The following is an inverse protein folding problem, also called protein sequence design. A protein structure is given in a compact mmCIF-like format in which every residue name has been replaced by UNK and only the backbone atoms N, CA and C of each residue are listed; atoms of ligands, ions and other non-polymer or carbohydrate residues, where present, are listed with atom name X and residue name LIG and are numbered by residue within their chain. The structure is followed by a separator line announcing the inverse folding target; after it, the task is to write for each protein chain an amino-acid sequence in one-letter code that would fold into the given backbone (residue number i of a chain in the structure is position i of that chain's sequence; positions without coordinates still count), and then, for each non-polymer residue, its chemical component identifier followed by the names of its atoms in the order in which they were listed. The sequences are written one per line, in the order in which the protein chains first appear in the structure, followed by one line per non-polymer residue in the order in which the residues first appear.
data_IF_049455824742
#
_entry.id   IF_049455824742
#
_cell.length_a   1.000
_cell.length_b   1.000
_cell.length_c   1.000
_cell.angle_alpha   90.00
_cell.angle_beta   90.00
_cell.angle_gamma   90.00
#
_symmetry.space_group_name_H-M   'P 1'
#
loop_
_entity.id
_entity.type
_entity.pdbx_description
1 polymer ?
#
# COMPACT_ATOMS: atom_id res chain seq x y z
N UNK A 1 39.95 -61.27 28.71
CA UNK A 1 40.02 -59.91 28.39
C UNK A 1 39.92 -60.06 26.64
N UNK A 2 39.11 -59.49 26.30
CA UNK A 2 38.57 -59.22 24.34
C UNK A 2 39.15 -58.47 24.18
N UNK A 3 40.52 -58.85 23.34
CA UNK A 3 41.72 -57.88 22.17
C UNK A 3 41.11 -57.47 20.87
N UNK A 4 40.11 -58.16 20.24
CA UNK A 4 39.46 -57.90 19.43
C UNK A 4 38.77 -56.35 19.40
N UNK A 5 38.08 -56.24 20.17
CA UNK A 5 37.17 -55.19 20.26
C UNK A 5 37.09 -54.18 21.69
N UNK A 6 37.96 -52.78 21.55
CA UNK A 6 37.81 -52.05 22.22
C UNK A 6 36.64 -51.31 22.77
N UNK A 7 36.21 -51.52 23.78
CA UNK A 7 34.47 -50.90 23.95
C UNK A 7 34.48 -49.49 24.18
N UNK A 8 35.72 -49.62 25.66
CA UNK A 8 36.12 -47.46 25.69
C UNK A 8 36.50 -46.97 24.61
N UNK A 9 37.16 -47.29 23.34
CA UNK A 9 37.05 -46.58 22.37
C UNK A 9 36.14 -46.25 21.51
N UNK A 10 35.10 -47.70 21.20
CA UNK A 10 33.93 -47.10 20.66
C UNK A 10 33.02 -46.15 21.54
N UNK A 11 33.10 -45.92 22.56
CA UNK A 11 32.38 -45.39 23.80
C UNK A 11 32.81 -44.00 23.56
N UNK A 12 33.81 -43.74 23.47
CA UNK A 12 34.76 -42.43 23.22
C UNK A 12 34.44 -41.70 22.17
N UNK A 13 34.62 -42.77 20.72
CA UNK A 13 33.62 -42.43 19.55
C UNK A 13 32.23 -41.48 19.30
N UNK A 14 31.82 -42.43 20.17
CA UNK A 14 30.36 -42.40 19.94
C UNK A 14 30.02 -40.74 20.53
N UNK A 15 30.67 -40.75 21.55
CA UNK A 15 30.42 -39.12 22.59
C UNK A 15 30.89 -38.37 21.70
N UNK A 16 32.29 -38.23 21.08
CA UNK A 16 32.50 -37.30 20.17
C UNK A 16 31.70 -37.45 19.02
N UNK A 17 31.43 -38.32 18.23
CA UNK A 17 30.42 -38.03 17.57
C UNK A 17 29.22 -37.33 17.97
N UNK A 18 28.26 -37.05 19.10
CA UNK A 18 27.42 -36.44 19.63
C UNK A 18 28.05 -35.16 19.67
N UNK A 19 28.99 -34.72 20.25
CA UNK A 19 29.34 -33.40 20.70
C UNK A 19 30.07 -32.94 19.25
N UNK A 20 30.52 -33.51 18.26
CA UNK A 20 30.77 -33.07 16.61
C UNK A 20 29.33 -32.99 15.81
N UNK A 21 28.35 -33.42 16.03
CA UNK A 21 27.16 -32.94 15.57
C UNK A 21 26.27 -31.98 16.36
N UNK A 22 26.47 -31.50 17.94
CA UNK A 22 25.97 -30.62 18.30
C UNK A 22 26.95 -29.82 18.43
N UNK A 23 28.09 -29.43 17.83
CA UNK A 23 28.54 -28.41 17.36
C UNK A 23 28.24 -27.66 16.10
N UNK A 24 28.04 -29.06 15.45
CA UNK A 24 27.38 -28.17 13.85
C UNK A 24 26.13 -27.36 13.96
N UNK A 25 25.52 -28.08 14.63
CA UNK A 25 24.18 -27.22 14.65
C UNK A 25 24.35 -26.07 15.59
N UNK A 26 25.42 -25.94 16.54
CA UNK A 26 25.22 -24.45 17.21
C UNK A 26 26.35 -23.33 16.51
N UNK A 27 26.83 -24.06 15.48
CA UNK A 27 27.24 -23.19 14.18
C UNK A 27 26.13 -23.09 13.27
N UNK A 28 25.77 -23.56 12.60
CA UNK A 28 24.70 -23.14 11.96
C UNK A 28 23.71 -22.09 12.46
N UNK A 29 23.14 -22.16 13.44
CA UNK A 29 22.61 -21.02 14.70
C UNK A 29 23.53 -20.03 14.00
N UNK A 30 24.38 -20.08 14.87
CA UNK A 30 25.69 -18.80 15.03
C UNK A 30 25.75 -18.13 13.58
N UNK A 31 25.79 -19.02 12.67
CA UNK A 31 25.74 -18.55 11.28
C UNK A 31 24.39 -17.74 10.21
N UNK A 32 23.42 -18.21 10.86
CA UNK A 32 21.97 -17.96 10.59
C UNK A 32 21.30 -17.04 11.35
N UNK A 33 21.93 -16.38 12.74
CA UNK A 33 21.63 -15.60 13.05
C UNK A 33 20.17 -16.13 14.12
N UNK A 34 19.36 -16.93 13.72
CA UNK A 34 18.21 -17.88 13.84
C UNK A 34 18.60 -18.97 15.23
N UNK A 35 17.31 -19.09 16.24
CA UNK A 35 17.27 -19.84 17.22
C UNK A 35 16.52 -21.18 16.73
N UNK A 36 16.34 -21.38 15.15
CA UNK A 36 15.51 -22.27 14.56
C UNK A 36 15.52 -22.13 13.55
N UNK A 37 16.40 -23.23 12.81
CA UNK A 37 16.35 -23.37 11.65
C UNK A 37 16.04 -24.27 10.93
N UNK A 38 15.81 -25.58 11.42
CA UNK A 38 14.97 -26.98 10.75
C UNK A 38 13.88 -26.74 11.52
N UNK A 39 12.49 -27.36 10.97
CA UNK A 39 11.64 -28.02 11.62
C UNK A 39 11.55 -29.01 12.17
N UNK A 40 12.81 -29.81 12.39
CA UNK A 40 13.26 -31.05 13.29
C UNK A 40 13.52 -30.39 14.93
N UNK A 41 13.78 -28.69 15.10
CA UNK A 41 14.73 -27.95 15.99
C UNK A 41 13.03 -27.83 16.82
N UNK A 42 11.78 -27.08 16.34
CA UNK A 42 10.77 -26.35 16.72
C UNK A 42 10.09 -26.37 15.42
N UNK A 43 9.35 -27.52 15.40
CA UNK A 43 7.94 -27.65 13.98
C UNK A 43 6.67 -26.53 14.51
N UNK A 44 6.83 -26.38 15.28
CA UNK A 44 5.64 -24.89 16.34
C UNK A 44 6.20 -23.68 15.73
N UNK A 45 7.01 -23.27 16.49
CA UNK A 45 7.83 -22.30 16.27
C UNK A 45 8.10 -21.75 15.50
N UNK A 46 8.42 -22.54 14.11
CA UNK A 46 8.99 -22.68 13.21
C UNK A 46 7.99 -21.79 11.90
N UNK A 47 6.19 -22.94 12.09
CA UNK A 47 5.59 -22.45 12.11
C UNK A 47 4.76 -21.08 11.51
N UNK A 48 4.66 -20.83 13.26
CA UNK A 48 4.39 -19.15 13.42
C UNK A 48 5.51 -18.28 13.69
N UNK A 49 6.63 -18.94 12.90
CA UNK A 49 7.78 -17.59 12.78
C UNK A 49 7.17 -17.65 11.33
N UNK A 50 7.32 -18.48 10.09
CA UNK A 50 6.79 -18.38 8.91
C UNK A 50 5.29 -17.20 9.11
N UNK A 51 4.22 -18.02 9.77
CA UNK A 51 2.83 -16.96 9.86
C UNK A 51 3.26 -15.58 10.14
N UNK A 52 4.43 -15.23 11.01
CA UNK A 52 4.42 -13.45 11.18
C UNK A 52 5.46 -13.24 10.22
N UNK A 53 6.19 -14.19 9.76
CA UNK A 53 7.01 -13.78 8.01
C UNK A 53 6.16 -13.16 7.04
N UNK A 54 5.22 -13.90 6.88
CA UNK A 54 4.10 -13.76 5.54
C UNK A 54 3.14 -12.86 6.44
N UNK A 55 2.51 -12.52 7.41
CA UNK A 55 1.84 -10.87 7.69
C UNK A 55 2.66 -10.28 7.78
N UNK A 56 4.12 -9.93 7.81
CA UNK A 56 5.32 -8.92 7.52
C UNK A 56 5.20 -8.25 6.40
N UNK A 57 5.17 -9.50 5.61
CA UNK A 57 5.32 -9.44 4.18
C UNK A 57 4.10 -8.46 3.90
N UNK A 58 2.99 -9.23 4.13
CA UNK A 58 1.26 -8.61 3.95
C UNK A 58 1.44 -7.11 4.18
N UNK A 59 1.34 -6.72 5.47
CA UNK A 59 1.58 -5.39 6.40
C UNK A 59 2.35 -4.35 5.02
N UNK A 60 4.15 -4.64 4.82
CA UNK A 60 5.06 -3.56 4.36
C UNK A 60 3.40 -3.85 2.84
N UNK A 61 3.35 -4.98 2.20
CA UNK A 61 2.45 -4.37 1.00
C UNK A 61 1.46 -3.62 1.05
N UNK A 62 0.70 -3.53 2.36
CA UNK A 62 -0.63 -3.24 2.72
C UNK A 62 0.11 -1.11 3.11
N UNK A 63 1.14 -1.41 3.90
CA UNK A 63 1.79 0.14 3.80
C UNK A 63 2.19 1.32 2.58
N UNK A 64 2.37 -0.41 1.37
CA UNK A 64 2.98 0.44 0.30
C UNK A 64 1.52 0.73 -0.35
N UNK A 65 0.81 0.27 -0.39
CA UNK A 65 -0.89 0.15 -0.88
C UNK A 65 -1.45 1.55 -0.60
N UNK A 66 -1.44 1.70 0.68
CA UNK A 66 -1.70 2.47 1.75
C UNK A 66 -1.01 3.88 1.03
N UNK A 67 -0.09 4.19 0.72
CA UNK A 67 0.81 5.18 0.37
C UNK A 67 0.63 5.62 -0.81
N UNK A 68 0.30 4.82 -1.88
CA UNK A 68 -0.27 4.99 -3.24
C UNK A 68 -1.47 5.48 -2.85
N UNK A 69 -2.64 5.17 -1.65
CA UNK A 69 -3.77 5.41 -2.17
C UNK A 69 -3.86 7.35 -1.24
N UNK A 70 -2.39 7.37 -0.63
CA UNK A 70 -2.01 8.81 -0.21
C UNK A 70 -2.24 9.96 -1.23
N UNK A 71 -1.12 9.34 -1.82
CA UNK A 71 -0.23 9.87 -3.30
C UNK A 71 -1.61 9.88 -4.18
N UNK A 72 -2.86 9.31 -4.36
CA UNK A 72 -3.97 9.48 -5.51
C UNK A 72 -4.98 10.32 -4.82
N UNK A 73 -5.44 10.53 -3.40
CA UNK A 73 -5.57 11.66 -2.55
C UNK A 73 -5.31 12.95 -2.87
N UNK A 74 -3.74 12.64 -3.08
CA UNK A 74 -3.18 14.52 -3.08
C UNK A 74 -3.38 14.85 -4.37
N UNK A 75 -3.29 13.90 -5.04
CA UNK A 75 -3.78 14.27 -6.48
C UNK A 75 -5.13 14.46 -6.91
N UNK A 76 -6.35 14.47 -6.40
CA UNK A 76 -7.39 14.48 -6.60
C UNK A 76 -7.56 15.90 -5.42
N UNK A 77 -7.02 15.86 -4.29
CA UNK A 77 -6.88 17.17 -3.32
C UNK A 77 -6.21 18.72 -4.53
N UNK A 78 -5.37 18.07 -4.97
CA UNK A 78 -5.28 19.27 -5.66
C UNK A 78 -5.38 20.02 -7.05
N UNK A 79 -6.24 18.84 -7.75
CA UNK A 79 -7.26 19.37 -8.65
C UNK A 79 -8.26 19.73 -8.24
N UNK A 80 -8.97 19.54 -7.16
CA UNK A 80 -10.34 20.08 -6.07
C UNK A 80 -9.44 21.46 -5.59
N UNK A 81 -8.46 21.55 -5.15
CA UNK A 81 -8.13 22.97 -5.07
C UNK A 81 -8.26 23.99 -6.32
N UNK A 82 -7.79 23.39 -7.53
CA UNK A 82 -8.01 24.20 -8.85
C UNK A 82 -9.44 24.76 -8.69
N UNK A 83 -10.30 24.13 -8.86
CA UNK A 83 -11.84 23.91 -9.03
C UNK A 83 -12.34 24.69 -7.68
N UNK A 84 -11.71 25.08 -6.81
CA UNK A 84 -12.13 25.52 -5.84
C UNK A 84 -11.68 27.33 -5.79
N UNK A 85 -10.75 27.46 -6.49
CA UNK A 85 -10.33 28.80 -6.90
C UNK A 85 -11.67 29.00 -7.70
N UNK A 86 -11.59 28.09 -8.93
CA UNK A 86 -12.69 28.71 -10.37
C UNK A 86 -13.75 28.61 -9.81
N UNK A 87 -14.37 28.42 -8.60
CA UNK A 87 -15.53 28.29 -8.33
C UNK A 87 -15.94 29.56 -7.27
N UNK A 88 -14.45 30.22 -6.44
CA UNK A 88 -14.22 32.03 -6.17
C UNK A 88 -14.42 32.92 -7.25
N UNK A 89 -13.67 32.35 -8.42
CA UNK A 89 -13.64 33.46 -9.17
C UNK A 89 -15.28 33.65 -10.10
N UNK A 90 -16.22 32.35 -10.36
CA UNK A 90 -17.19 32.71 -10.45
C UNK A 90 -18.39 33.39 -9.34
N UNK A 91 -17.96 33.01 -7.96
CA UNK A 91 -18.91 33.96 -7.10
C UNK A 91 -18.63 35.23 -7.34
N UNK A 92 -17.03 35.40 -7.88
CA UNK A 92 -16.64 37.18 -7.87
C UNK A 92 -17.71 37.74 -9.11
N UNK A 93 -17.33 36.75 -10.04
CA UNK A 93 -18.47 37.59 -11.19
C UNK A 93 -19.61 37.18 -11.14
N UNK A 94 -20.34 36.67 -10.01
CA UNK A 94 -21.94 36.49 -10.13
C UNK A 94 -22.76 37.48 -9.31
N UNK A 95 -21.65 38.16 -8.22
CA UNK A 95 -21.57 39.50 -7.89
C UNK A 95 -21.74 40.60 -8.43
N UNK A 96 -20.59 40.58 -9.95
CA UNK A 96 -20.41 41.84 -10.07
C UNK A 96 -21.61 41.89 -11.49
N UNK A 97 -22.06 40.86 -11.51
CA UNK A 97 -23.14 40.59 -12.54
C UNK A 97 -24.92 41.24 -11.89
N UNK A 98 -24.17 41.09 -10.84
CA UNK A 98 -25.96 41.51 -9.87
C UNK A 98 -26.02 42.92 -9.91
N UNK A 99 -24.09 43.88 -9.94
CA UNK A 99 -24.58 45.57 -10.48
C UNK A 99 -25.43 45.68 -11.43
N UNK A 100 -26.49 46.87 -11.13
CA UNK A 100 -27.42 47.32 -11.95
C UNK A 100 -27.04 48.55 -12.46
N UNK A 101 -25.53 49.16 -12.63
CA UNK A 101 -24.74 50.17 -13.35
C UNK A 101 -24.48 49.10 -14.25
N UNK A 102 -24.40 47.91 -14.48
CA UNK A 102 -23.41 47.36 -15.66
C UNK A 102 -24.38 47.36 -16.80
N UNK A 103 -23.82 47.54 -18.33
CA UNK A 103 -24.43 47.68 -19.32
C UNK A 103 -24.73 46.18 -19.59
N UNK A 104 -25.28 45.90 -20.93
CA UNK A 104 -25.64 44.69 -21.23
C UNK A 104 -24.78 43.81 -21.72
N UNK A 105 -23.75 44.49 -22.51
CA UNK A 105 -22.67 43.97 -23.28
C UNK A 105 -22.02 43.39 -22.28
N UNK A 106 -21.04 44.32 -21.01
CA UNK A 106 -20.38 43.74 -20.00
C UNK A 106 -21.11 42.51 -19.54
N UNK A 107 -22.25 42.68 -19.21
CA UNK A 107 -22.98 41.30 -18.47
C UNK A 107 -23.35 39.91 -19.65
N UNK A 108 -23.38 40.25 -20.93
CA UNK A 108 -22.75 39.25 -21.58
C UNK A 108 -21.27 38.30 -21.57
N UNK A 109 -20.42 39.54 -21.47
CA UNK A 109 -19.14 39.01 -21.83
C UNK A 109 -18.82 38.77 -19.97
N UNK A 110 -19.64 38.62 -19.03
CA UNK A 110 -19.35 37.66 -17.77
C UNK A 110 -19.87 37.07 -17.90
N UNK A 111 -20.73 36.80 -18.57
CA UNK A 111 -22.19 35.76 -18.54
C UNK A 111 -20.81 34.58 -19.37
N UNK A 112 -20.09 34.97 -20.76
CA UNK A 112 -19.28 34.29 -21.66
C UNK A 112 -17.92 33.44 -20.87
N UNK A 113 -17.41 34.38 -19.74
CA UNK A 113 -16.62 34.03 -18.65
C UNK A 113 -16.86 32.72 -17.89
N UNK A 114 -18.23 32.86 -17.35
CA UNK A 114 -19.06 32.13 -16.69
C UNK A 114 -18.85 30.76 -17.23
N UNK A 115 -19.38 30.64 -18.23
CA UNK A 115 -19.19 29.28 -19.53
C UNK A 115 -18.37 28.90 -19.56
N UNK A 116 -16.89 29.88 -20.05
CA UNK A 116 -15.61 29.35 -20.11
C UNK A 116 -15.07 27.95 -19.09
N UNK A 117 -15.32 29.35 -17.45
CA UNK A 117 -14.88 28.44 -16.06
C UNK A 117 -15.84 27.47 -15.83
N UNK A 118 -16.88 27.29 -15.97
CA UNK A 118 -17.83 25.77 -16.34
C UNK A 118 -16.92 24.94 -17.03
N UNK A 119 -16.60 25.20 -17.91
CA UNK A 119 -16.14 24.25 -19.20
C UNK A 119 -14.15 23.75 -18.65
N UNK A 120 -13.63 24.63 -18.02
CA UNK A 120 -13.11 24.26 -17.84
C UNK A 120 -12.55 23.11 -16.46
N UNK A 121 -13.58 23.65 -15.34
CA UNK A 121 -14.07 22.88 -14.40
C UNK A 121 -14.58 21.09 -14.80
N UNK A 122 -15.33 21.34 -15.41
CA UNK A 122 -15.81 19.47 -16.31
C UNK A 122 -14.50 19.24 -17.32
N UNK A 123 -13.62 20.09 -17.84
CA UNK A 123 -12.23 19.38 -18.09
C UNK A 123 -11.35 18.91 -17.16
N UNK A 124 -11.45 19.59 -16.13
CA UNK A 124 -10.29 19.55 -15.20
C UNK A 124 -11.24 17.74 -14.02
N UNK A 125 -12.03 17.89 -14.09
CA UNK A 125 -12.70 16.34 -13.88
C UNK A 125 -12.29 15.04 -14.64
N UNK A 126 -12.42 16.00 -16.08
CA UNK A 126 -11.88 13.95 -17.31
C UNK A 126 -10.27 14.33 -17.50
N UNK A 127 -9.40 14.94 -17.28
CA UNK A 127 -8.41 14.85 -17.10
C UNK A 127 -7.29 14.24 -15.45
N UNK A 128 -8.19 15.18 -14.61
CA UNK A 128 -7.72 14.26 -13.04
C UNK A 128 -7.27 13.04 -13.09
N UNK A 129 -6.16 12.35 -13.70
CA UNK A 129 -6.38 10.93 -13.43
C UNK A 129 -4.78 10.55 -12.24
N UNK A 130 -4.93 9.21 -12.09
CA UNK A 130 -4.11 8.77 -11.59
C UNK A 130 -4.15 7.57 -11.86
N UNK A 131 -2.63 6.66 -12.51
CA UNK A 131 -2.41 5.30 -12.71
C UNK A 131 -3.44 4.69 -14.05
N UNK A 132 -3.56 5.28 -14.82
CA UNK A 132 -4.84 5.61 -15.74
C UNK A 132 -6.21 5.50 -15.04
N UNK A 133 -6.82 5.49 -13.83
CA UNK A 133 -8.22 5.57 -13.10
C UNK A 133 -7.93 7.11 -13.32
N UNK A 134 -9.69 7.77 -13.58
CA UNK A 134 -10.28 8.79 -13.52
C UNK A 134 -10.59 9.01 -12.13
N UNK A 135 -10.29 10.46 -11.56
CA UNK A 135 -10.82 10.41 -9.81
C UNK A 135 -12.13 11.18 -9.75
N UNK A 136 -11.95 12.05 -10.95
CA UNK A 136 -12.91 12.95 -10.61
C UNK A 136 -14.43 13.00 -11.38
N UNK A 137 -14.42 12.28 -11.56
CA UNK A 137 -15.51 11.71 -12.80
C UNK A 137 -16.60 10.82 -12.46
N UNK A 138 -16.52 10.46 -10.96
CA UNK A 138 -17.55 9.50 -10.38
C UNK A 138 -17.25 8.10 -10.71
N UNK A 139 -16.32 7.41 -11.91
CA UNK A 139 -16.40 6.22 -11.95
C UNK A 139 -15.68 5.56 -11.12
N UNK A 140 -15.06 5.69 -10.03
CA UNK A 140 -14.69 5.42 -8.80
C UNK A 140 -15.57 4.93 -7.83
N UNK A 141 -16.55 5.56 -7.66
CA UNK A 141 -17.56 5.12 -7.23
C UNK A 141 -18.08 3.97 -7.23
N UNK A 142 -18.69 3.80 -8.80
CA UNK A 142 -19.30 2.58 -9.44
C UNK A 142 -18.30 1.16 -8.87
N UNK A 143 -16.66 1.49 -9.03
CA UNK A 143 -16.17 -0.05 -8.94
C UNK A 143 -15.82 -0.49 -7.34
N UNK A 144 -16.38 0.19 -6.33
CA UNK A 144 -16.09 0.17 -4.78
C UNK A 144 -17.09 -0.62 -4.40
N UNK A 145 -18.55 -0.48 -5.01
CA UNK A 145 -19.72 -1.41 -4.63
C UNK A 145 -20.05 -2.64 -5.39
N UNK A 146 -19.33 -3.06 -6.35
CA UNK A 146 -18.56 -4.40 -7.68
C UNK A 146 -18.21 -5.52 -6.26
N UNK A 147 -18.01 -5.64 -5.10
CA UNK A 147 -16.50 -6.07 -4.52
C UNK A 147 -16.96 -6.89 -3.08
N UNK A 148 -18.19 -6.29 -2.92
CA UNK A 148 -18.79 -7.22 -1.34
C UNK A 148 -19.69 -8.57 -1.76
N UNK A 149 -19.57 -9.44 -2.79
CA UNK A 149 -20.16 -10.21 -2.84
C UNK A 149 -19.19 -11.66 -3.35
N UNK A 150 -18.39 -11.95 -2.49
CA UNK A 150 -17.68 -13.13 -2.92
C UNK A 150 -16.23 -13.04 -2.08
N UNK A 151 -15.69 -13.82 -0.68
CA UNK A 151 -16.46 -15.04 -0.58
C UNK A 151 -16.04 -15.32 0.85
N UNK A 152 -17.24 -15.43 1.52
CA UNK A 152 -16.28 -16.19 3.02
C UNK A 152 -16.99 -17.65 2.99
N UNK A 153 -15.92 -18.39 2.50
CA UNK A 153 -16.32 -19.85 2.39
C UNK A 153 -15.20 -20.70 2.53
#
# INVERSE_FOLDING_TARGET
MIINTNVAALNAQRNLSNTSGSMGKTLEKLSSGLRINRAADDAAGLAISEKMRAQVRGMQQGQRNAQDGVSMLQTAEGALNEVHTILQRVRELSVQAGNSTLSSSDRTAIGEEMVALRSEIDNISQRTRFNGLNLLNGSLATTLDSGTSTADT
#
